data_IF_628531888676
#
_entry.id   IF_628531888676
#
_cell.length_a   1.000
_cell.length_b   1.000
_cell.length_c   1.000
_cell.angle_alpha   90.00
_cell.angle_beta   90.00
_cell.angle_gamma   90.00
#
_symmetry.space_group_name_H-M   'P 1'
#
loop_
_entity.id
_entity.type
_entity.pdbx_description
1 polymer ?
2 non-polymer ?
3 water ?
#
# COMPACT_ATOMS: atom_id res chain seq x y z
CA UNK A 6 17.07 12.87 -5.12
C UNK A 6 16.07 11.76 -4.85
N UNK A 7 14.93 12.12 -4.27
CA UNK A 7 13.97 11.12 -3.85
C UNK A 7 13.24 10.56 -5.08
N UNK A 8 13.01 11.39 -6.09
CA UNK A 8 12.28 10.91 -7.25
C UNK A 8 13.00 9.74 -7.88
N UNK A 9 14.33 9.85 -7.99
CA UNK A 9 15.13 8.75 -8.50
C UNK A 9 15.11 7.55 -7.57
N UNK A 10 15.17 7.80 -6.24
CA UNK A 10 15.10 6.69 -5.27
C UNK A 10 13.76 5.97 -5.40
N UNK A 11 12.68 6.74 -5.56
CA UNK A 11 11.38 6.12 -5.69
C UNK A 11 11.30 5.37 -7.01
N UNK A 12 11.82 5.95 -8.08
CA UNK A 12 11.89 5.25 -9.36
C UNK A 12 12.62 3.92 -9.20
N UNK A 13 13.81 3.95 -8.59
CA UNK A 13 14.60 2.72 -8.50
C UNK A 13 13.89 1.70 -7.63
N UNK A 14 13.24 2.14 -6.56
CA UNK A 14 12.52 1.19 -5.74
C UNK A 14 11.34 0.58 -6.51
N UNK A 15 10.53 1.41 -7.14
CA UNK A 15 9.35 0.88 -7.83
C UNK A 15 9.73 -0.08 -8.93
N UNK A 16 10.83 0.22 -9.64
CA UNK A 16 11.32 -0.66 -10.68
C UNK A 16 11.80 -1.99 -10.13
N UNK A 17 12.01 -2.10 -8.82
CA UNK A 17 12.44 -3.35 -8.23
C UNK A 17 11.30 -4.20 -7.70
N UNK A 18 10.06 -3.72 -7.75
CA UNK A 18 8.93 -4.41 -7.14
C UNK A 18 8.18 -5.15 -8.23
N UNK A 19 8.07 -6.47 -8.16
CA UNK A 19 7.48 -7.22 -9.29
C UNK A 19 6.10 -6.74 -9.72
N UNK A 20 5.25 -6.33 -8.80
CA UNK A 20 3.93 -5.87 -9.23
C UNK A 20 4.06 -4.62 -10.10
N UNK A 21 4.99 -3.73 -9.75
CA UNK A 21 5.07 -2.42 -10.40
C UNK A 21 6.07 -2.37 -11.53
N UNK A 22 6.97 -3.34 -11.67
CA UNK A 22 7.87 -3.27 -12.81
C UNK A 22 7.17 -3.58 -14.13
N UNK A 23 5.94 -4.07 -14.08
CA UNK A 23 5.10 -4.21 -15.27
C UNK A 23 4.58 -2.88 -15.79
N UNK A 24 4.78 -1.81 -15.06
CA UNK A 24 4.21 -0.52 -15.47
C UNK A 24 5.21 0.27 -16.31
N UNK A 25 4.72 0.96 -17.35
CA UNK A 25 5.54 1.92 -18.07
C UNK A 25 6.28 2.86 -17.13
N UNK A 26 7.51 3.19 -17.51
CA UNK A 26 8.31 4.01 -16.63
C UNK A 26 7.76 5.43 -16.53
N UNK A 27 7.04 5.91 -17.55
CA UNK A 27 6.43 7.24 -17.43
C UNK A 27 5.35 7.24 -16.37
N UNK A 28 4.65 6.12 -16.23
CA UNK A 28 3.68 5.97 -15.15
C UNK A 28 4.39 5.86 -13.80
N UNK A 29 5.47 5.06 -13.73
CA UNK A 29 6.29 5.04 -12.52
C UNK A 29 6.79 6.44 -12.16
N UNK A 30 7.16 7.25 -13.16
CA UNK A 30 7.64 8.61 -12.90
C UNK A 30 6.54 9.47 -12.33
N UNK A 31 5.33 9.36 -12.88
CA UNK A 31 4.20 10.10 -12.32
C UNK A 31 3.87 9.65 -10.91
N UNK A 32 3.97 8.35 -10.63
CA UNK A 32 3.74 7.87 -9.27
C UNK A 32 4.78 8.45 -8.31
N UNK A 33 6.04 8.37 -8.71
CA UNK A 33 7.11 8.93 -7.91
C UNK A 33 6.91 10.42 -7.67
N UNK A 34 6.27 11.12 -8.62
CA UNK A 34 5.96 12.56 -8.46
C UNK A 34 4.96 12.80 -7.33
N UNK A 35 3.95 11.95 -7.22
CA UNK A 35 2.79 12.21 -6.36
C UNK A 35 2.77 11.42 -5.06
N UNK A 36 3.55 10.35 -4.94
CA UNK A 36 3.48 9.56 -3.72
C UNK A 36 4.05 10.32 -2.53
N UNK A 37 3.53 10.00 -1.37
CA UNK A 37 4.04 10.56 -0.13
C UNK A 37 4.66 9.44 0.68
N UNK A 38 5.78 9.73 1.29
CA UNK A 38 6.47 8.79 2.14
C UNK A 38 6.01 9.03 3.58
N UNK A 39 5.49 7.99 4.22
CA UNK A 39 5.10 8.03 5.62
C UNK A 39 5.92 7.01 6.41
N UNK A 40 6.16 7.33 7.68
CA UNK A 40 7.02 6.53 8.53
C UNK A 40 6.29 6.13 9.80
N UNK A 41 6.43 4.85 10.18
CA UNK A 41 5.79 4.33 11.37
C UNK A 41 6.84 3.67 12.27
N UNK A 42 6.51 3.61 13.56
CA UNK A 42 7.27 2.90 14.57
C UNK A 42 6.50 1.65 14.99
N UNK A 43 7.18 0.76 15.71
CA UNK A 43 6.62 -0.53 16.09
C UNK A 43 5.31 -0.36 16.85
N UNK A 44 4.29 -1.10 16.41
CA UNK A 44 2.99 -1.10 17.05
C UNK A 44 2.04 -0.02 16.59
N UNK A 45 2.47 0.84 15.66
CA UNK A 45 1.66 1.98 15.26
C UNK A 45 0.65 1.51 14.21
N UNK A 46 -0.66 1.70 14.47
CA UNK A 46 -1.69 1.36 13.49
C UNK A 46 -1.51 2.22 12.25
N UNK A 47 -1.37 1.56 11.10
CA UNK A 47 -1.35 2.19 9.79
C UNK A 47 -2.75 2.33 9.23
N UNK A 48 -3.53 1.26 9.34
CA UNK A 48 -4.92 1.21 8.91
C UNK A 48 -5.70 0.54 10.01
N UNK A 49 -6.92 0.98 10.22
CA UNK A 49 -7.80 0.43 11.22
C UNK A 49 -9.00 -0.12 10.48
N UNK A 50 -9.30 -1.39 10.70
CA UNK A 50 -10.51 -1.95 10.15
C UNK A 50 -11.73 -1.09 10.48
N UNK A 51 -12.60 -0.92 9.48
CA UNK A 51 -13.81 -0.15 9.63
C UNK A 51 -13.71 1.33 9.31
N UNK A 52 -12.49 1.89 9.23
CA UNK A 52 -12.30 3.26 8.78
C UNK A 52 -12.63 3.36 7.29
N UNK A 53 -12.79 4.58 6.82
CA UNK A 53 -13.00 4.83 5.40
C UNK A 53 -11.70 5.36 4.80
N UNK A 54 -11.25 4.70 3.73
CA UNK A 54 -9.93 4.93 3.17
C UNK A 54 -9.89 5.35 1.71
N UNK A 55 -8.81 6.04 1.35
CA UNK A 55 -8.63 6.56 0.00
C UNK A 55 -7.19 6.42 -0.44
N UNK A 56 -6.40 5.59 0.22
CA UNK A 56 -4.96 5.53 0.01
C UNK A 56 -4.47 4.11 -0.10
N UNK A 57 -3.47 3.95 -0.97
CA UNK A 57 -2.84 2.67 -1.25
C UNK A 57 -1.40 2.74 -0.75
N UNK A 58 -0.89 1.63 -0.21
CA UNK A 58 0.41 1.65 0.46
C UNK A 58 1.35 0.63 -0.17
N UNK A 59 2.58 1.06 -0.44
CA UNK A 59 3.67 0.18 -0.82
C UNK A 59 4.76 0.27 0.25
N UNK A 60 5.15 -0.86 0.78
CA UNK A 60 6.17 -0.90 1.82
C UNK A 60 7.55 -0.81 1.18
N UNK A 61 8.30 0.23 1.54
CA UNK A 61 9.67 0.40 1.05
C UNK A 61 10.71 0.06 2.11
N UNK A 62 10.27 -0.22 3.34
CA UNK A 62 11.18 -0.54 4.43
C UNK A 62 10.37 -1.10 5.61
N UNK A 63 10.80 -2.24 6.16
CA UNK A 63 10.17 -2.78 7.35
C UNK A 63 9.15 -3.87 7.07
N UNK A 64 8.38 -4.22 8.11
CA UNK A 64 7.35 -5.25 8.04
C UNK A 64 6.11 -4.76 8.79
N UNK A 65 4.94 -5.31 8.42
CA UNK A 65 3.68 -4.97 9.07
C UNK A 65 2.88 -6.24 9.29
N UNK A 66 2.02 -6.22 10.31
CA UNK A 66 1.07 -7.31 10.54
C UNK A 66 -0.32 -6.92 10.08
N UNK A 67 -1.01 -7.85 9.42
CA UNK A 67 -2.40 -7.67 9.00
C UNK A 67 -3.26 -8.53 9.90
N UNK A 68 -4.35 -7.94 10.41
CA UNK A 68 -5.27 -8.66 11.27
C UNK A 68 -6.68 -8.24 10.90
N UNK A 69 -7.64 -9.07 11.27
CA UNK A 69 -9.03 -8.74 10.98
C UNK A 69 -9.94 -9.34 12.05
N UNK A 70 -10.89 -8.54 12.53
CA UNK A 70 -11.96 -9.01 13.42
C UNK A 70 -13.13 -9.48 12.57
N UNK A 71 -13.42 -10.78 12.63
CA UNK A 71 -14.49 -11.41 11.85
C UNK A 71 -15.72 -11.71 12.74
N UNK A 75 -14.82 -11.94 18.19
CA UNK A 75 -14.57 -10.76 19.02
C UNK A 75 -13.24 -10.08 18.67
N UNK A 76 -12.13 -10.67 19.13
CA UNK A 76 -10.80 -10.12 18.88
C UNK A 76 -10.34 -10.35 17.44
N UNK A 77 -9.36 -9.58 16.95
CA UNK A 77 -8.87 -9.78 15.59
C UNK A 77 -7.91 -10.95 15.47
N UNK A 78 -8.04 -11.69 14.36
CA UNK A 78 -7.17 -12.82 14.08
C UNK A 78 -6.05 -12.36 13.16
N UNK A 79 -4.86 -12.90 13.41
CA UNK A 79 -3.70 -12.61 12.59
C UNK A 79 -3.91 -13.18 11.20
N UNK A 80 -3.71 -12.35 10.19
CA UNK A 80 -3.82 -12.78 8.81
C UNK A 80 -2.45 -13.02 8.20
N UNK A 81 -1.60 -12.00 8.15
CA UNK A 81 -0.31 -12.17 7.51
C UNK A 81 0.59 -10.99 7.83
N UNK A 82 1.88 -11.21 7.56
CA UNK A 82 2.93 -10.20 7.64
C UNK A 82 3.36 -9.85 6.23
N UNK A 83 3.54 -8.57 5.96
CA UNK A 83 4.01 -8.10 4.66
C UNK A 83 5.29 -7.31 4.86
N UNK A 84 6.13 -7.28 3.83
CA UNK A 84 7.40 -6.59 3.89
C UNK A 84 7.72 -5.80 2.65
N UNK A 85 8.98 -5.40 2.57
CA UNK A 85 9.46 -4.56 1.48
C UNK A 85 8.96 -5.11 0.15
N UNK A 86 8.38 -4.23 -0.67
CA UNK A 86 7.89 -4.60 -1.98
C UNK A 86 6.45 -5.04 -2.00
N UNK A 87 5.90 -5.48 -0.88
CA UNK A 87 4.48 -5.76 -0.77
C UNK A 87 3.67 -4.46 -0.59
N UNK A 88 2.35 -4.60 -0.65
CA UNK A 88 1.47 -3.43 -0.72
C UNK A 88 0.12 -3.82 -0.13
N UNK A 89 -0.68 -2.82 0.19
CA UNK A 89 -1.96 -3.06 0.82
C UNK A 89 -2.79 -1.78 0.76
N UNK A 90 -4.06 -1.92 1.09
CA UNK A 90 -5.00 -0.82 1.10
C UNK A 90 -5.84 -0.73 -0.17
N UNK A 91 -5.78 -1.73 -1.04
CA UNK A 91 -6.50 -1.64 -2.30
C UNK A 91 -8.00 -1.89 -2.13
N UNK A 92 -8.44 -2.64 -1.12
CA UNK A 92 -9.84 -3.05 -1.13
C UNK A 92 -10.76 -1.82 -0.96
N UNK A 93 -10.37 -0.88 -0.11
CA UNK A 93 -11.12 0.37 0.05
C UNK A 93 -11.09 1.25 -1.19
N UNK A 94 -10.24 0.90 -2.15
CA UNK A 94 -10.17 1.62 -3.41
C UNK A 94 -10.87 0.85 -4.54
N UNK A 95 -11.44 -0.28 -4.18
CA UNK A 95 -12.22 -1.14 -5.05
C UNK A 95 -13.62 -1.08 -4.46
N UNK A 96 -14.39 -0.12 -4.95
CA UNK A 96 -15.82 -0.16 -4.79
C UNK A 96 -16.15 0.65 -3.56
N UNK A 97 -16.51 -0.02 -2.47
CA UNK A 97 -16.81 0.67 -1.22
C UNK A 97 -15.52 1.06 -0.51
N UNK A 98 -15.54 2.17 0.22
CA UNK A 98 -14.29 2.70 0.73
C UNK A 98 -14.01 2.28 2.16
N UNK A 99 -14.53 1.15 2.61
CA UNK A 99 -14.29 0.72 3.99
C UNK A 99 -13.02 -0.13 4.05
N UNK A 100 -12.25 0.06 5.12
CA UNK A 100 -11.08 -0.77 5.36
C UNK A 100 -11.54 -2.10 5.94
N UNK A 101 -11.04 -3.20 5.39
CA UNK A 101 -11.51 -4.54 5.75
C UNK A 101 -10.57 -5.27 6.67
N UNK A 102 -9.49 -4.63 7.14
CA UNK A 102 -8.53 -5.25 8.03
C UNK A 102 -7.66 -4.18 8.66
N UNK A 103 -7.05 -4.51 9.78
CA UNK A 103 -6.02 -3.66 10.37
C UNK A 103 -4.67 -4.00 9.78
N UNK A 104 -3.82 -2.98 9.64
CA UNK A 104 -2.42 -3.15 9.26
C UNK A 104 -1.60 -2.39 10.30
N UNK A 105 -0.68 -3.09 10.98
CA UNK A 105 0.05 -2.52 12.12
C UNK A 105 1.55 -2.64 11.87
N UNK A 106 2.28 -1.55 12.10
CA UNK A 106 3.73 -1.57 11.98
C UNK A 106 4.32 -2.49 13.03
N UNK A 107 5.34 -3.24 12.62
CA UNK A 107 6.08 -4.14 13.50
C UNK A 107 7.52 -3.69 13.70
N UNK A 108 7.84 -2.45 13.33
CA UNK A 108 9.20 -1.93 13.38
C UNK A 108 9.23 -0.60 12.66
N UNK A 109 10.42 -0.06 12.44
CA UNK A 109 10.56 1.12 11.58
C UNK A 109 10.04 0.81 10.18
N UNK A 110 9.00 1.52 9.76
CA UNK A 110 8.34 1.26 8.48
C UNK A 110 8.33 2.53 7.64
N UNK A 111 8.65 2.37 6.35
CA UNK A 111 8.38 3.41 5.38
C UNK A 111 7.39 2.82 4.40
N UNK A 112 6.26 3.49 4.27
CA UNK A 112 5.32 3.22 3.21
C UNK A 112 5.37 4.34 2.19
N UNK A 113 5.26 3.97 0.92
CA UNK A 113 5.00 4.92 -0.13
C UNK A 113 3.49 4.92 -0.32
N UNK A 114 2.86 6.06 -0.11
CA UNK A 114 1.40 6.15 -0.06
C UNK A 114 0.93 6.85 -1.34
N UNK A 115 -0.03 6.21 -2.00
CA UNK A 115 -0.62 6.72 -3.25
C UNK A 115 -2.08 7.08 -2.98
N UNK A 116 -2.47 8.27 -3.41
CA UNK A 116 -3.83 8.70 -3.17
C UNK A 116 -4.80 8.09 -4.18
N UNK A 117 -6.09 8.35 -3.95
CA UNK A 117 -7.12 7.69 -4.74
C UNK A 117 -7.06 8.10 -6.21
N UNK A 118 -6.86 9.39 -6.47
CA UNK A 118 -6.83 9.84 -7.87
C UNK A 118 -5.71 9.17 -8.64
N UNK A 119 -4.54 9.12 -8.03
CA UNK A 119 -3.39 8.46 -8.66
C UNK A 119 -3.61 6.96 -8.78
N UNK A 120 -4.13 6.34 -7.72
CA UNK A 120 -4.37 4.91 -7.78
C UNK A 120 -5.33 4.55 -8.89
N UNK A 121 -6.48 5.25 -8.96
CA UNK A 121 -7.51 4.82 -9.91
C UNK A 121 -7.04 4.96 -11.35
N UNK A 122 -6.12 5.89 -11.62
CA UNK A 122 -5.61 6.03 -12.98
C UNK A 122 -4.42 5.11 -13.28
N UNK A 123 -3.49 4.97 -12.33
CA UNK A 123 -2.16 4.42 -12.59
C UNK A 123 -1.94 3.01 -12.08
N UNK A 124 -2.71 2.58 -11.07
CA UNK A 124 -2.45 1.32 -10.41
C UNK A 124 -3.65 0.37 -10.45
N UNK A 125 -4.86 0.90 -10.37
CA UNK A 125 -6.04 0.06 -10.17
C UNK A 125 -6.26 -0.97 -11.25
N UNK A 126 -5.76 -0.74 -12.47
CA UNK A 126 -5.88 -1.70 -13.54
C UNK A 126 -4.90 -2.87 -13.52
N UNK A 127 -3.88 -2.79 -12.68
CA UNK A 127 -2.91 -3.87 -12.62
C UNK A 127 -3.59 -5.16 -12.21
N UNK A 128 -3.35 -6.23 -12.96
CA UNK A 128 -4.07 -7.47 -12.66
C UNK A 128 -3.74 -7.99 -11.26
N UNK A 129 -2.50 -7.80 -10.79
CA UNK A 129 -2.13 -8.29 -9.46
C UNK A 129 -2.99 -7.62 -8.41
N UNK A 130 -3.40 -6.40 -8.69
CA UNK A 130 -4.12 -5.57 -7.74
C UNK A 130 -5.62 -5.78 -7.87
N UNK A 131 -6.10 -5.70 -9.11
CA UNK A 131 -7.54 -5.80 -9.37
C UNK A 131 -8.05 -7.22 -9.12
N UNK A 132 -7.22 -8.23 -9.41
CA UNK A 132 -7.60 -9.62 -9.19
C UNK A 132 -7.15 -10.14 -7.84
N UNK A 133 -6.70 -9.26 -6.94
CA UNK A 133 -6.17 -9.75 -5.67
C UNK A 133 -7.22 -10.58 -4.97
N UNK A 134 -6.76 -11.62 -4.25
CA UNK A 134 -7.65 -12.46 -3.46
C UNK A 134 -6.89 -12.94 -2.23
N UNK A 135 -7.58 -13.06 -1.12
CA UNK A 135 -6.93 -13.46 0.13
C UNK A 135 -7.36 -14.83 0.68
#
# INVERSE_FOLDING_TARGET
>A
GSTGLIKHTEYMEFLKSVPTFQSLPEEILSKLADVLEETHYENGEYIIRQGARGDTFFIISKGTVNVTREDSPSEDPVFLRTLGKGDWFGEKALQGEDVRTANVIAAEAVTCLVIDRDSFKHLIGGLDDVSNKAY
#
